data_IF_174920823297
#
_entry.id   IF_174920823297
#
_cell.length_a   1.000
_cell.length_b   1.000
_cell.length_c   1.000
_cell.angle_alpha   90.00
_cell.angle_beta   90.00
_cell.angle_gamma   90.00
#
_symmetry.space_group_name_H-M   'P 1'
#
loop_
_entity.id
_entity.type
_entity.pdbx_description
1 polymer ?
#
# COMPACT_ATOMS: atom_id res chain seq x y z
N UNK A 1 -4.35 20.73 49.73
CA UNK A 1 -5.67 21.18 49.14
C UNK A 1 -7.00 20.43 49.48
N UNK A 2 -8.14 20.99 49.08
CA UNK A 2 -9.64 19.91 48.87
C UNK A 2 -9.87 19.05 48.05
N UNK A 3 -10.12 17.53 48.68
CA UNK A 3 -9.79 16.95 48.12
C UNK A 3 -10.58 16.59 46.69
N UNK A 4 -11.31 17.24 46.68
CA UNK A 4 -11.93 17.79 45.53
C UNK A 4 -11.25 18.25 44.08
N UNK A 5 -10.36 19.41 44.34
CA UNK A 5 -9.35 20.17 43.44
C UNK A 5 -8.45 18.87 43.24
N UNK A 6 -7.94 18.18 44.02
CA UNK A 6 -6.88 17.02 43.51
C UNK A 6 -7.18 16.48 42.42
N UNK A 7 -8.54 15.85 42.91
CA UNK A 7 -9.48 14.80 42.05
C UNK A 7 -9.39 15.40 39.91
N UNK A 8 -10.28 16.98 40.75
CA UNK A 8 -9.76 17.62 39.04
C UNK A 8 -8.57 17.68 38.13
N UNK A 9 -7.98 18.37 39.02
CA UNK A 9 -6.22 18.07 38.46
C UNK A 9 -6.12 16.54 38.03
N UNK A 10 -5.76 16.17 38.68
CA UNK A 10 -5.52 14.58 37.74
C UNK A 10 -6.24 14.23 36.56
N UNK A 11 -7.79 14.52 36.89
CA UNK A 11 -8.79 14.49 35.60
C UNK A 11 -8.39 15.01 34.80
N UNK A 12 -8.25 16.47 35.02
CA UNK A 12 -7.32 17.59 33.83
C UNK A 12 -6.28 16.90 32.71
N UNK A 13 -5.28 16.72 34.06
CA UNK A 13 -3.72 16.05 33.56
C UNK A 13 -4.06 14.56 32.57
N UNK A 14 -4.98 13.51 33.27
CA UNK A 14 -4.71 12.25 32.69
C UNK A 14 -5.55 12.83 30.82
N UNK A 15 -6.55 13.93 30.96
CA UNK A 15 -7.49 14.12 29.78
C UNK A 15 -6.32 14.47 29.09
N UNK A 16 -5.89 15.58 29.08
CA UNK A 16 -4.48 16.10 28.34
C UNK A 16 -3.77 15.22 27.97
N UNK A 17 -3.46 14.36 28.75
CA UNK A 17 -2.57 13.39 27.94
C UNK A 17 -2.77 12.57 26.77
N UNK A 18 -4.39 11.98 27.62
CA UNK A 18 -4.77 11.27 26.36
C UNK A 18 -4.97 11.60 25.32
N UNK A 19 -5.38 13.23 25.04
CA UNK A 19 -5.55 13.75 23.77
C UNK A 19 -4.18 14.28 23.30
N UNK A 20 -3.29 14.73 23.49
CA UNK A 20 -1.94 14.62 23.47
C UNK A 20 -1.39 13.18 22.78
N UNK A 21 -1.71 12.02 23.17
CA UNK A 21 -1.91 10.63 22.36
C UNK A 21 -2.19 10.43 21.39
N UNK A 22 -3.80 10.82 20.98
CA UNK A 22 -4.45 10.99 20.05
C UNK A 22 -3.90 11.90 18.73
N UNK A 23 -3.14 12.73 19.35
CA UNK A 23 -2.59 13.96 18.30
C UNK A 23 -1.14 13.39 17.82
N UNK A 24 -0.19 12.77 18.90
CA UNK A 24 0.90 11.80 18.37
C UNK A 24 0.84 10.31 17.69
N UNK A 25 -0.75 10.01 17.54
CA UNK A 25 -1.26 8.94 16.97
C UNK A 25 -1.07 9.25 15.22
N UNK A 26 -2.12 10.41 15.15
CA UNK A 26 -1.83 11.17 14.03
C UNK A 26 -0.89 11.54 12.88
N UNK A 27 0.19 11.82 13.88
CA UNK A 27 1.10 12.83 13.57
C UNK A 27 1.78 11.08 12.92
N UNK A 28 2.11 10.35 13.46
CA UNK A 28 2.85 9.07 13.31
C UNK A 28 2.00 8.35 12.12
N UNK A 29 0.67 8.41 11.56
CA UNK A 29 -0.03 7.71 10.05
C UNK A 29 0.64 7.86 9.14
N UNK A 30 0.93 7.01 8.48
CA UNK A 30 1.61 6.99 7.25
C UNK A 30 0.46 8.00 6.23
N UNK A 31 0.98 8.82 5.57
CA UNK A 31 -0.03 9.61 4.72
C UNK A 31 0.19 9.13 3.04
N UNK A 32 -0.23 9.29 2.46
CA UNK A 32 -0.38 8.94 1.00
C UNK A 32 -0.11 10.49 0.42
N UNK A 33 0.38 10.65 -0.63
CA UNK A 33 -0.01 11.63 -1.76
C UNK A 33 -1.25 12.50 -1.71
N UNK A 34 -2.20 12.47 -1.28
CA UNK A 34 -3.32 13.18 -1.15
C UNK A 34 -3.49 13.64 0.22
N UNK A 35 -2.35 13.03 1.05
CA UNK A 35 -2.44 13.77 2.71
C UNK A 35 -3.42 13.03 3.58
N UNK A 36 -4.13 11.74 2.75
CA UNK A 36 -4.58 11.04 3.36
C UNK A 36 -3.76 9.67 4.16
N UNK A 37 -4.50 9.69 4.90
CA UNK A 37 -3.68 8.14 5.55
C UNK A 37 -3.92 6.65 4.48
N UNK A 38 -2.97 6.12 3.93
CA UNK A 38 -2.56 5.23 3.26
C UNK A 38 -2.27 3.84 4.05
N UNK A 39 -3.36 2.74 3.50
CA UNK A 39 -3.02 1.56 4.35
C UNK A 39 -3.31 0.76 3.39
N UNK A 40 -2.40 -0.29 3.51
CA UNK A 40 -2.28 -1.28 2.35
C UNK A 40 -3.26 -2.74 2.64
N UNK A 41 -4.19 -3.36 1.71
CA UNK A 41 -5.11 -4.19 1.72
C UNK A 41 -3.90 -5.46 1.75
N UNK A 42 -4.50 -6.30 2.91
CA UNK A 42 -3.67 -7.05 3.37
C UNK A 42 -4.29 -8.47 2.08
N UNK A 43 -5.42 -8.39 1.99
CA UNK A 43 -6.08 -9.88 1.66
C UNK A 43 -5.31 -9.64 -0.15
N UNK A 44 -5.67 -8.36 -0.84
CA UNK A 44 -4.98 -8.14 -1.98
C UNK A 44 -3.51 -8.47 -2.33
N UNK A 45 -2.52 -8.27 -1.18
CA UNK A 45 -1.05 -8.75 -1.16
C UNK A 45 -0.68 -10.33 -0.89
N UNK A 46 -1.95 -11.01 -0.37
CA UNK A 46 -1.98 -12.51 0.24
C UNK A 46 -2.08 -13.15 -1.28
N UNK A 47 -3.27 -12.32 -1.86
CA UNK A 47 -3.28 -13.10 -3.21
C UNK A 47 -2.79 -12.75 -4.64
N UNK A 48 -1.73 -12.13 -4.39
CA UNK A 48 -0.54 -11.32 -5.32
C UNK A 48 0.29 -12.59 -5.38
N UNK A 49 0.88 -12.96 -6.76
CA UNK A 49 2.05 -13.90 -6.72
C UNK A 49 3.20 -13.36 -7.02
N UNK A 50 3.14 -12.20 -7.18
CA UNK A 50 4.56 -10.88 -7.87
C UNK A 50 4.24 -9.50 -6.91
N UNK A 51 5.10 -9.22 -6.08
CA UNK A 51 4.76 -7.90 -5.21
C UNK A 51 6.21 -6.58 -6.08
N UNK A 52 5.59 -6.15 -6.55
CA UNK A 52 6.63 -4.81 -7.32
C UNK A 52 6.66 -3.63 -7.29
N UNK A 53 8.05 -3.08 -6.97
CA UNK A 53 7.81 -1.63 -7.03
C UNK A 53 7.83 -1.09 -8.72
N UNK A 54 7.20 -0.64 -9.31
CA UNK A 54 7.34 -0.29 -10.52
C UNK A 54 7.31 1.20 -10.74
N UNK A 55 7.92 1.90 -12.03
CA UNK A 55 8.01 2.95 -12.35
C UNK A 55 7.35 2.96 -13.89
N UNK A 56 5.94 3.57 -13.37
CA UNK A 56 4.72 3.65 -14.85
C UNK A 56 5.82 5.00 -15.99
N UNK A 57 5.61 4.59 -17.20
CA UNK A 57 5.64 4.83 -18.36
C UNK A 57 5.02 4.64 -19.40
N UNK A 58 4.76 5.70 -19.99
CA UNK A 58 3.58 5.87 -21.56
C UNK A 58 4.55 5.65 -22.57
N UNK A 59 3.95 4.28 -23.02
CA UNK A 59 4.86 4.56 -24.52
C UNK A 59 4.03 3.91 -25.65
N UNK A 60 3.50 4.52 -26.38
CA UNK A 60 3.19 4.36 -27.48
C UNK A 60 1.45 4.07 -27.49
N UNK A 61 0.90 4.96 -26.50
CA UNK A 61 -0.44 4.76 -25.44
C UNK A 61 -0.82 3.57 -24.79
N UNK A 62 0.25 2.91 -24.85
CA UNK A 62 0.30 1.56 -23.33
C UNK A 62 0.70 2.30 -22.26
N UNK A 63 0.20 1.91 -20.88
CA UNK A 63 0.93 2.00 -19.73
C UNK A 63 1.36 1.26 -19.69
N UNK A 64 3.41 1.18 -19.54
CA UNK A 64 4.04 -0.17 -19.35
C UNK A 64 4.59 0.56 -17.99
N UNK A 65 4.87 -0.48 -17.37
CA UNK A 65 5.97 -0.61 -15.96
C UNK A 65 6.76 -0.68 -15.89
N UNK A 66 7.88 -0.03 -15.97
CA UNK A 66 9.49 -0.76 -15.42
C UNK A 66 9.71 -0.98 -13.95
N UNK A 67 10.28 -2.50 -13.91
CA UNK A 67 10.86 -2.85 -12.90
C UNK A 67 11.53 -2.43 -11.86
N UNK A 68 11.96 -1.58 -10.82
CA UNK A 68 12.51 -0.53 -10.01
C UNK A 68 13.03 -2.02 -8.58
N UNK A 69 11.77 -2.54 -8.32
CA UNK A 69 12.19 -3.79 -7.15
C UNK A 69 11.52 -4.77 -7.30
N UNK A 70 11.91 -5.85 -6.59
CA UNK A 70 11.29 -7.21 -6.87
C UNK A 70 10.96 -7.08 -5.79
N UNK A 71 9.69 -7.03 -4.61
CA UNK A 71 9.32 -7.31 -3.19
C UNK A 71 8.90 -8.57 -2.14
N UNK A 72 8.34 -9.45 -3.92
CA UNK A 72 8.20 -10.94 -3.50
C UNK A 72 7.71 -11.76 -4.88
N UNK A 73 7.92 -12.75 -4.72
CA UNK A 73 7.56 -13.60 -6.33
C UNK A 73 7.55 -15.27 -5.71
N UNK A 74 5.89 -15.76 -6.12
CA UNK A 74 5.68 -16.78 -5.82
C UNK A 74 6.38 -17.57 -7.40
N UNK A 75 6.98 -16.77 -8.51
CA UNK A 75 6.59 -16.96 -9.62
C UNK A 75 8.35 -17.51 -10.34
N UNK A 76 8.71 -18.91 -9.30
CA UNK A 76 10.20 -19.28 -9.55
C UNK A 76 10.77 -18.43 -10.78
N UNK A 77 10.71 -19.13 -11.78
CA UNK A 77 11.58 -18.96 -13.24
C UNK A 77 11.01 -17.90 -14.16
N UNK A 78 9.57 -17.51 -13.47
CA UNK A 78 8.62 -15.91 -14.76
C UNK A 78 8.94 -15.30 -13.61
N UNK A 79 10.12 -15.03 -12.57
CA UNK A 79 10.10 -13.60 -12.48
C UNK A 79 10.82 -12.47 -12.94
N UNK A 80 10.35 -11.47 -13.15
CA UNK A 80 10.78 -10.32 -14.30
C UNK A 80 11.60 -9.87 -13.17
N UNK A 81 13.36 -9.36 -13.89
CA UNK A 81 14.07 -8.49 -13.12
C UNK A 81 14.19 -6.96 -13.10
N UNK A 82 15.04 -6.30 -12.23
CA UNK A 82 15.04 -5.19 -11.99
C UNK A 82 15.64 -4.50 -12.72
N UNK A 83 14.94 -3.78 -13.60
CA UNK A 83 14.92 -3.05 -15.21
C UNK A 83 14.21 -3.60 -16.21
N UNK A 84 13.72 -4.49 -15.63
CA UNK A 84 12.31 -4.80 -17.21
C UNK A 84 11.14 -4.06 -16.99
N UNK A 85 10.71 -3.84 -18.30
CA UNK A 85 9.63 -3.45 -18.40
C UNK A 85 8.53 -4.91 -18.90
N UNK A 86 7.45 -4.45 -18.16
CA UNK A 86 6.14 -5.04 -17.82
C UNK A 86 5.17 -4.29 -18.72
N UNK A 87 4.13 -5.33 -19.05
CA UNK A 87 2.82 -4.85 -19.52
C UNK A 87 2.24 -5.27 -18.59
N UNK A 88 1.41 -4.09 -18.23
CA UNK A 88 0.18 -4.32 -17.06
C UNK A 88 -1.14 -4.55 -17.82
N UNK A 89 -2.10 -5.11 -17.80
CA UNK A 89 -3.24 -4.83 -18.48
C UNK A 89 -4.11 -3.61 -17.98
N UNK A 90 -4.50 -3.41 -16.69
CA UNK A 90 -5.47 -3.37 -15.57
C UNK A 90 -4.74 -1.99 -15.22
N UNK A 91 -3.60 -1.21 -15.51
CA UNK A 91 -2.93 -0.37 -15.11
C UNK A 91 -3.68 1.29 -14.93
N UNK A 92 -4.61 1.50 -14.31
CA UNK A 92 -4.76 2.88 -13.64
C UNK A 92 -4.30 3.84 -12.90
N UNK A 93 -3.59 4.45 -13.64
CA UNK A 93 -2.19 5.33 -13.01
C UNK A 93 -3.62 6.30 -12.11
N UNK A 94 -3.28 6.77 -10.94
CA UNK A 94 -3.70 8.18 -10.57
C UNK A 94 -2.53 9.26 -11.08
N UNK A 95 -3.68 10.09 -11.51
CA UNK A 95 -3.53 11.69 -11.55
C UNK A 95 -2.30 12.17 -11.22
N UNK A 96 -1.47 11.91 -10.18
CA UNK A 96 -0.40 12.07 -9.19
C UNK A 96 0.66 12.09 -9.59
N UNK A 97 1.79 12.86 -9.54
CA UNK A 97 3.06 12.37 -9.84
C UNK A 97 4.17 12.28 -9.08
N UNK A 98 3.62 10.90 -8.60
CA UNK A 98 4.41 9.58 -8.16
C UNK A 98 5.10 8.82 -8.32
N UNK A 99 6.25 8.94 -8.35
CA UNK A 99 7.13 8.13 -9.28
C UNK A 99 7.45 6.48 -9.28
N UNK A 100 6.84 6.19 -7.70
CA UNK A 100 7.57 5.02 -7.69
C UNK A 100 6.17 3.85 -7.20
N UNK A 101 5.80 3.24 -7.74
CA UNK A 101 4.04 2.49 -6.92
C UNK A 101 4.44 1.09 -6.71
N UNK A 102 3.96 0.78 -5.16
CA UNK A 102 3.68 -0.43 -5.25
C UNK A 102 2.73 -1.03 -5.29
N UNK A 103 2.85 -2.45 -6.45
CA UNK A 103 1.80 -3.24 -7.05
C UNK A 103 1.65 -4.48 -6.96
N UNK A 104 0.51 -5.42 -6.21
CA UNK A 104 0.15 -6.22 -6.21
C UNK A 104 -0.42 -7.03 -7.50
N UNK A 105 0.49 -8.09 -8.27
CA UNK A 105 0.77 -8.71 -9.19
C UNK A 105 0.22 -9.92 -9.83
N UNK A 106 -0.96 -10.46 -10.50
CA UNK A 106 -0.90 -11.89 -10.92
C UNK A 106 -0.58 -12.04 -12.25
N UNK A 107 -0.01 -13.13 -13.05
CA UNK A 107 0.42 -13.04 -13.99
C UNK A 107 -1.43 -14.12 -14.72
N UNK A 108 -1.77 -13.44 -16.40
CA UNK A 108 -2.39 -14.02 -17.20
C UNK A 108 -2.57 -14.98 -18.18
N UNK A 109 -1.52 -14.51 -18.69
CA UNK A 109 -0.89 -15.38 -20.12
C UNK A 109 0.62 -16.03 -19.90
N UNK A 110 0.67 -17.22 -18.73
CA UNK A 110 1.50 -18.06 -18.86
C UNK A 110 3.00 -17.23 -18.72
N UNK A 111 2.95 -15.74 -17.88
CA UNK A 111 3.90 -15.49 -17.66
C UNK A 111 4.33 -14.15 -17.83
N UNK A 112 3.71 -13.79 -19.51
CA UNK A 112 4.07 -12.65 -20.54
C UNK A 112 3.35 -11.71 -19.89
N UNK A 113 2.14 -11.72 -19.71
CA UNK A 113 1.75 -10.42 -19.06
C UNK A 113 0.70 -10.23 -17.76
N UNK A 114 0.96 -9.61 -17.13
CA UNK A 114 0.61 -9.13 -15.76
C UNK A 114 -0.52 -8.35 -15.29
N UNK A 115 -1.14 -8.54 -14.45
CA UNK A 115 -2.71 -8.03 -13.95
C UNK A 115 -2.29 -7.49 -12.21
N UNK A 116 -2.84 -6.12 -11.95
CA UNK A 116 -3.24 -6.10 -10.49
C UNK A 116 -4.23 -6.72 -10.17
N UNK A 117 -4.00 -7.50 -8.53
CA UNK A 117 -5.10 -8.19 -8.32
C UNK A 117 -5.96 -7.46 -7.45
N UNK A 118 -6.83 -7.86 -7.78
CA UNK A 118 -8.74 -6.92 -6.78
C UNK A 118 -8.24 -7.40 -6.12
N UNK A 119 -8.52 -6.63 -4.97
CA UNK A 119 -9.46 -6.67 -3.82
C UNK A 119 -10.00 -7.83 -3.66
N UNK A 120 -10.07 -8.75 -2.56
CA UNK A 120 -10.76 -9.93 -2.94
C UNK A 120 -12.22 -9.70 -2.24
N UNK A 121 -13.26 -10.02 -2.88
CA UNK A 121 -14.92 -10.03 -2.08
C UNK A 121 -14.56 -10.17 -0.42
N UNK A 122 -15.82 -9.49 0.07
CA UNK A 122 -15.46 -10.14 1.72
C UNK A 122 -17.43 -9.04 1.76
N UNK A 123 -17.75 -9.63 3.30
CA UNK A 123 -19.03 -9.64 3.50
C UNK A 123 -19.45 -8.06 3.34
N UNK A 124 -19.95 -7.62 2.81
CA UNK A 124 -20.33 -5.79 1.77
C UNK A 124 -19.57 -5.51 1.41
N UNK A 125 -18.74 -6.20 0.98
CA UNK A 125 -17.56 -5.65 -0.33
C UNK A 125 -17.50 -6.53 -1.63
N UNK A 126 -17.77 -5.87 -2.69
CA UNK A 126 -18.21 -7.07 -3.88
C UNK A 126 -16.36 -7.55 -4.80
N UNK A 127 -15.44 -6.89 -4.02
CA UNK A 127 -14.15 -7.62 -4.40
C UNK A 127 -13.64 -7.15 -5.81
N UNK A 128 -14.11 -6.37 -5.99
CA UNK A 128 -13.70 -5.86 -8.03
C UNK A 128 -12.95 -4.25 -7.48
N UNK A 129 -12.58 -4.00 -7.02
CA UNK A 129 -11.77 -2.95 -6.68
C UNK A 129 -10.41 -3.12 -7.13
N UNK A 130 -9.85 -2.51 -8.02
CA UNK A 130 -7.97 -2.50 -7.91
C UNK A 130 -7.22 -1.09 -7.19
N UNK A 131 -6.17 -1.66 -6.76
CA UNK A 131 -5.22 -0.60 -5.87
C UNK A 131 -4.26 -0.71 -6.22
N UNK A 132 -3.09 0.05 -6.24
CA UNK A 132 -1.64 0.52 -6.08
C UNK A 132 -1.60 1.49 -5.35
N UNK A 133 -0.47 1.00 -4.59
CA UNK A 133 0.09 2.31 -3.59
C UNK A 133 1.11 2.79 -3.62
N UNK A 134 1.41 4.23 -3.22
CA UNK A 134 2.96 4.52 -3.88
C UNK A 134 4.18 4.06 -3.08
N UNK A 135 5.10 4.21 -3.30
CA UNK A 135 5.95 3.29 -2.65
C UNK A 135 7.06 3.48 -1.52
N UNK A 136 5.82 5.19 -0.39
CA UNK A 136 7.09 5.84 0.15
C UNK A 136 7.58 4.52 1.33
N UNK A 137 8.32 4.88 2.47
CA UNK A 137 9.25 4.46 3.36
C UNK A 137 7.86 3.54 4.27
N UNK A 138 7.13 4.58 4.74
CA UNK A 138 5.91 4.13 5.74
C UNK A 138 4.79 3.27 5.39
N UNK A 139 4.73 3.15 3.63
CA UNK A 139 3.73 2.12 2.87
C UNK A 139 5.12 0.33 3.48
N UNK A 140 5.76 1.07 2.76
CA UNK A 140 7.06 -0.29 2.48
C UNK A 140 7.51 -1.04 3.93
N UNK A 141 7.05 -0.20 5.05
CA UNK A 141 7.46 -0.57 6.64
C UNK A 141 6.50 -1.17 7.14
N UNK A 142 5.01 -1.02 6.59
CA UNK A 142 3.80 -1.66 6.47
C UNK A 142 3.76 -2.95 5.91
N UNK A 143 4.01 -2.53 4.66
CA UNK A 143 4.40 -4.23 3.69
C UNK A 143 5.27 -5.04 4.63
N UNK A 144 6.64 -4.95 4.62
CA UNK A 144 7.72 -5.81 5.52
C UNK A 144 6.94 -6.34 6.72
N UNK A 145 5.78 -5.83 7.50
CA UNK A 145 4.80 -6.64 8.26
C UNK A 145 4.03 -7.77 7.96
N UNK A 146 3.80 -7.47 6.57
CA UNK A 146 3.08 -8.04 6.04
C UNK A 146 3.54 -9.79 6.31
N UNK A 147 2.87 -11.25 6.47
CA UNK A 147 3.75 -12.19 6.47
C UNK A 147 3.19 -12.93 5.22
N UNK A 148 3.96 -13.37 4.14
CA UNK A 148 3.80 -13.97 2.84
C UNK A 148 3.85 -15.19 2.89
N UNK A 149 3.43 -15.84 1.97
CA UNK A 149 3.19 -17.20 2.25
C UNK A 149 4.42 -18.19 1.54
#
# INVERSE_FOLDING_TARGET
>A
MKPNRLKLLLALTLFLSWISYLGFLVIQTTRGIDGKPVRLSRPQFLTSQLDLIIEPHTQDSTVVAQVTEVLYSALNDKTPKVGDIVTINNLELPETQNKFWLAPLRSTDSGKSFEIVPIPPSPGFSGRTIKIYPAFDGVLLQYKKLPKP
#
